data_IF_138465461972
#
_entry.id   IF_138465461972
#
_cell.length_a   1.000
_cell.length_b   1.000
_cell.length_c   1.000
_cell.angle_alpha   90.00
_cell.angle_beta   90.00
_cell.angle_gamma   90.00
#
_symmetry.space_group_name_H-M   'P 1'
#
loop_
_entity.id
_entity.type
_entity.pdbx_description
1 polymer ?
#
# COMPACT_ATOMS: atom_id res chain seq x y z
N UNK A 1 24.52 -6.23 -15.88
CA UNK A 1 24.74 -4.86 -16.92
C UNK A 1 25.92 -4.72 -17.18
N UNK A 2 26.70 -5.64 -18.42
CA UNK A 2 27.66 -5.35 -18.95
C UNK A 2 27.08 -4.69 -20.55
N UNK A 3 28.10 -3.08 -20.71
CA UNK A 3 28.02 -3.00 -21.73
C UNK A 3 27.69 -1.38 -22.22
N UNK A 4 27.19 -0.65 -20.94
CA UNK A 4 27.70 0.88 -21.23
C UNK A 4 28.40 1.49 -19.86
N UNK A 5 29.12 2.69 -20.39
CA UNK A 5 29.82 3.63 -19.68
C UNK A 5 28.72 4.54 -18.52
N UNK A 6 27.78 4.45 -18.77
CA UNK A 6 26.61 5.31 -18.04
C UNK A 6 25.46 4.66 -17.86
N UNK A 7 25.21 5.13 -16.77
CA UNK A 7 23.73 4.48 -16.00
C UNK A 7 22.84 5.57 -15.37
N UNK A 8 21.35 5.00 -14.95
CA UNK A 8 20.03 5.73 -14.33
C UNK A 8 20.00 5.48 -13.12
N UNK A 9 19.79 5.79 -12.78
CA UNK A 9 19.55 5.99 -10.55
C UNK A 9 18.53 7.00 -10.42
N UNK A 10 17.31 6.44 -9.88
CA UNK A 10 16.11 7.63 -9.57
C UNK A 10 16.42 7.23 -8.16
N UNK A 11 16.75 8.33 -7.43
CA UNK A 11 16.39 8.75 -6.22
C UNK A 11 15.20 9.66 -5.83
N UNK A 12 14.66 9.69 -4.31
CA UNK A 12 13.99 11.00 -3.99
C UNK A 12 15.15 11.62 -3.92
N UNK A 13 13.87 12.84 -3.72
CA UNK A 13 14.52 14.36 -3.03
C UNK A 13 14.58 14.82 -2.37
N UNK A 14 15.90 14.17 -1.34
CA UNK A 14 15.45 14.28 0.23
C UNK A 14 16.25 15.41 1.27
N UNK A 15 15.68 15.62 1.63
CA UNK A 15 16.05 16.83 2.59
C UNK A 15 17.05 16.68 3.94
N UNK A 16 18.14 17.14 4.41
CA UNK A 16 19.32 16.57 5.63
C UNK A 16 18.69 15.95 6.45
N UNK A 17 17.10 15.93 6.96
CA UNK A 17 16.28 15.06 7.83
C UNK A 17 15.96 13.60 7.03
N UNK A 18 16.29 12.83 6.13
CA UNK A 18 15.77 12.27 4.83
C UNK A 18 14.27 12.24 5.59
N UNK A 19 13.86 13.25 4.39
CA UNK A 19 12.49 13.74 4.25
C UNK A 19 12.08 14.07 2.93
N UNK A 20 11.19 13.51 1.88
CA UNK A 20 11.62 14.12 0.45
C UNK A 20 11.00 15.81 0.54
N UNK A 21 11.38 16.08 -0.25
CA UNK A 21 11.37 17.65 -0.61
C UNK A 21 10.29 18.57 -1.14
N UNK A 22 9.05 17.13 -1.46
CA UNK A 22 8.10 17.75 -1.96
C UNK A 22 7.05 17.71 -0.71
N UNK A 23 6.31 18.62 -1.56
CA UNK A 23 5.18 18.72 -0.59
C UNK A 23 4.07 17.22 -0.80
N UNK A 24 4.22 16.91 0.80
CA UNK A 24 2.99 15.27 0.64
C UNK A 24 1.13 15.50 0.19
N UNK A 25 0.38 14.62 -0.27
CA UNK A 25 1.13 13.31 -0.10
C UNK A 25 1.95 13.00 -1.15
N UNK A 26 2.78 11.47 -0.62
CA UNK A 26 3.90 11.28 -1.70
C UNK A 26 3.21 10.04 -2.72
N UNK A 27 2.25 9.94 -1.98
CA UNK A 27 1.19 8.56 -3.09
C UNK A 27 -0.20 8.63 -2.46
N UNK A 28 -1.14 8.24 -3.54
CA UNK A 28 -2.77 8.60 -3.12
C UNK A 28 -3.36 7.12 -3.62
N UNK A 29 -4.10 6.84 -3.07
CA UNK A 29 -5.33 6.35 -3.88
C UNK A 29 -6.53 7.03 -4.79
N UNK A 30 -6.49 6.65 -5.84
CA UNK A 30 -7.47 7.62 -6.56
C UNK A 30 -8.33 6.34 -7.12
N UNK A 31 -9.85 6.61 -7.30
CA UNK A 31 -10.41 6.30 -7.90
C UNK A 31 -11.03 7.11 -9.08
N UNK A 32 -11.03 6.79 -10.46
CA UNK A 32 -11.73 7.83 -11.64
C UNK A 32 -12.80 7.51 -12.22
N UNK A 33 -13.88 8.25 -12.32
CA UNK A 33 -14.91 7.11 -12.78
C UNK A 33 -14.46 7.48 -14.14
N UNK A 34 -14.18 6.25 -15.16
CA UNK A 34 -14.18 6.52 -16.53
C UNK A 34 -15.33 7.15 -17.50
N UNK A 35 -16.40 6.88 -17.09
CA UNK A 35 -17.51 7.75 -18.04
C UNK A 35 -17.55 9.42 -17.80
N UNK A 36 -17.15 9.71 -16.97
CA UNK A 36 -16.96 10.90 -16.95
C UNK A 36 -15.93 11.68 -17.06
N UNK A 37 -14.80 10.84 -16.80
CA UNK A 37 -12.91 11.10 -17.15
C UNK A 37 -12.72 12.18 -15.67
N UNK A 38 -13.08 11.72 -14.46
CA UNK A 38 -13.24 12.43 -13.64
C UNK A 38 -12.96 11.49 -12.26
N UNK A 39 -11.77 12.08 -11.54
CA UNK A 39 -11.29 12.14 -10.28
C UNK A 39 -12.71 11.56 -9.23
N UNK A 40 -13.37 10.27 -9.11
CA UNK A 40 -14.52 10.37 -8.62
C UNK A 40 -14.18 10.37 -6.36
N UNK A 41 -13.03 10.11 -6.39
CA UNK A 41 -12.27 10.29 -5.46
C UNK A 41 -10.54 9.95 -4.64
N UNK A 42 -9.96 10.94 -4.43
CA UNK A 42 -8.46 10.72 -3.98
C UNK A 42 -7.94 10.85 -2.29
N UNK A 43 -7.23 9.65 -2.10
CA UNK A 43 -7.12 9.96 -0.65
C UNK A 43 -5.23 10.20 -0.38
N UNK A 44 -4.87 10.14 0.78
CA UNK A 44 -3.39 9.82 0.79
C UNK A 44 -2.59 8.46 1.20
N UNK A 45 -1.99 7.95 0.67
CA UNK A 45 -1.96 6.01 0.74
C UNK A 45 -1.03 5.87 1.60
N UNK A 46 -2.09 5.27 3.13
CA UNK A 46 -1.07 4.92 4.11
C UNK A 46 -0.67 6.30 5.05
N UNK A 47 0.29 6.23 5.86
CA UNK A 47 0.60 6.39 7.48
C UNK A 47 2.07 6.64 7.08
N UNK A 48 2.58 7.87 7.89
CA UNK A 48 4.09 7.91 8.51
C UNK A 48 4.27 7.02 9.69
N UNK A 49 3.61 5.85 10.06
CA UNK A 49 3.65 5.46 11.48
C UNK A 49 4.87 4.34 11.71
N UNK A 50 5.51 3.51 10.26
CA UNK A 50 7.00 3.25 10.47
C UNK A 50 7.87 4.15 9.56
N UNK A 51 7.82 5.48 9.31
CA UNK A 51 8.63 6.32 9.03
C UNK A 51 8.77 7.50 9.61
N UNK A 52 10.09 8.24 9.68
CA UNK A 52 10.22 9.46 10.15
C UNK A 52 11.49 9.98 9.95
N UNK A 53 11.82 11.37 10.18
CA UNK A 53 13.00 11.92 9.79
C UNK A 53 14.39 10.97 10.29
N UNK A 54 15.12 11.06 9.69
CA UNK A 54 16.52 10.61 9.75
C UNK A 54 16.51 8.81 10.26
N UNK A 55 15.33 8.16 9.46
CA UNK A 55 15.28 6.53 9.86
C UNK A 55 14.17 6.25 10.92
N UNK A 56 14.23 7.21 11.94
CA UNK A 56 13.28 7.01 13.08
C UNK A 56 11.32 6.99 12.81
N UNK A 57 10.88 5.69 13.16
CA UNK A 57 9.61 5.52 13.04
C UNK A 57 9.16 6.62 14.13
N UNK A 58 8.45 7.61 13.48
CA UNK A 58 7.17 8.57 13.95
C UNK A 58 6.11 7.28 15.05
N UNK A 59 5.83 6.49 15.11
CA UNK A 59 4.89 5.33 15.68
C UNK A 59 3.40 6.26 15.91
N UNK A 60 2.96 7.87 14.54
CA UNK A 60 2.54 8.12 14.55
C UNK A 60 1.75 8.01 13.30
N UNK A 61 0.06 8.18 13.24
CA UNK A 61 -0.48 7.59 12.17
C UNK A 61 -0.87 8.56 11.18
N UNK A 62 0.15 9.59 11.13
CA UNK A 62 -0.45 10.88 9.97
C UNK A 62 -0.25 10.33 8.80
N UNK A 63 -1.27 10.70 8.36
CA UNK A 63 -1.90 10.15 6.88
C UNK A 63 -1.35 11.16 5.66
N UNK A 64 -0.04 10.83 5.35
CA UNK A 64 0.94 11.78 4.54
C UNK A 64 0.76 11.09 3.33
N UNK A 65 0.45 9.96 3.09
CA UNK A 65 0.78 9.25 1.59
C UNK A 65 1.88 8.88 1.30
N UNK A 66 2.22 7.73 1.25
CA UNK A 66 3.26 6.87 1.09
C UNK A 66 3.63 6.66 -0.33
N UNK A 67 4.62 6.76 -0.75
CA UNK A 67 4.91 5.85 -1.97
C UNK A 67 4.73 4.65 -2.59
N UNK A 68 3.77 4.00 -3.10
CA UNK A 68 3.22 2.89 -3.39
C UNK A 68 3.54 1.90 -4.69
N UNK A 69 3.72 0.88 -3.51
CA UNK A 69 4.97 -0.37 -4.93
C UNK A 69 3.70 -1.25 -4.66
N UNK A 70 2.41 -1.56 -4.65
CA UNK A 70 1.44 -2.87 -5.39
C UNK A 70 0.26 -2.65 -5.93
N UNK A 71 -0.33 -3.09 -6.41
CA UNK A 71 -1.72 -3.10 -7.04
C UNK A 71 -2.61 -3.09 -5.73
N UNK A 72 -3.76 -2.57 -6.41
CA UNK A 72 -4.92 -2.67 -5.96
C UNK A 72 -6.21 -3.75 -5.92
N UNK A 73 -6.83 -4.29 -5.32
CA UNK A 73 -7.69 -5.53 -5.84
C UNK A 73 -9.19 -5.02 -5.13
N UNK A 74 -10.40 -4.94 -6.21
CA UNK A 74 -11.42 -4.56 -5.82
C UNK A 74 -12.31 -5.84 -5.72
N UNK A 75 -13.63 -5.87 -4.95
CA UNK A 75 -14.78 -6.79 -4.99
C UNK A 75 -16.02 -6.41 -5.18
N UNK A 76 -16.92 -7.33 -5.57
CA UNK A 76 -17.96 -6.57 -6.04
C UNK A 76 -19.30 -6.37 -5.05
N UNK A 77 -18.85 -6.95 -3.50
CA UNK A 77 -18.81 -6.11 -2.80
C UNK A 77 -19.06 -4.35 -1.80
N UNK A 78 -18.30 -3.92 -3.46
CA UNK A 78 -17.65 -2.39 -3.00
C UNK A 78 -17.19 -1.76 -1.87
N UNK A 79 -15.78 -3.02 -2.17
CA UNK A 79 -14.44 -2.83 -0.98
C UNK A 79 -13.39 -2.66 -1.83
N UNK A 80 -12.58 -1.84 -1.82
CA UNK A 80 -11.11 -2.07 -2.06
C UNK A 80 -10.07 -2.53 -1.43
N UNK A 81 -9.56 -3.46 -1.63
CA UNK A 81 -8.18 -3.80 -1.11
C UNK A 81 -6.79 -3.56 -1.55
N UNK A 82 -6.25 -2.58 -0.38
CA UNK A 82 -4.83 -2.86 -0.82
C UNK A 82 -3.55 -2.67 0.58
N UNK A 83 -2.09 -2.87 0.10
CA UNK A 83 -1.37 -3.55 1.22
C UNK A 83 -0.10 -2.83 0.94
N UNK A 84 0.44 -1.87 -0.13
CA UNK A 84 1.41 -1.16 -1.04
C UNK A 84 1.80 -0.25 -0.32
N UNK A 85 1.86 0.09 1.03
CA UNK A 85 2.13 1.39 1.93
C UNK A 85 3.36 0.87 2.85
N UNK A 86 4.10 1.53 2.97
CA UNK A 86 5.26 1.41 4.15
C UNK A 86 4.89 1.57 5.34
N UNK A 87 3.53 1.62 6.05
CA UNK A 87 2.85 1.56 7.19
C UNK A 87 2.32 -0.10 7.40
N UNK A 88 2.51 -1.18 7.05
CA UNK A 88 2.76 -2.44 6.54
C UNK A 88 1.41 -2.83 7.33
N UNK A 89 0.21 -2.61 6.86
CA UNK A 89 -1.42 -2.86 6.88
C UNK A 89 -1.52 -3.60 5.56
N UNK A 90 -2.48 -4.10 5.48
CA UNK A 90 -3.83 -4.81 4.47
C UNK A 90 -4.73 -3.60 5.00
N UNK A 91 -4.97 -3.11 4.31
CA UNK A 91 -6.69 -2.01 4.42
C UNK A 91 -7.80 -2.68 3.52
N UNK A 92 -8.75 -2.18 3.67
CA UNK A 92 -9.96 -2.27 3.15
C UNK A 92 -10.62 -0.71 2.94
N UNK A 93 -10.91 -0.48 1.92
CA UNK A 93 -11.67 0.62 1.23
C UNK A 93 -13.42 0.44 1.08
N UNK A 94 -14.52 1.62 1.26
CA UNK A 94 -15.34 1.69 0.46
C UNK A 94 -15.14 2.35 -0.77
N UNK A 95 -15.07 1.69 -1.79
CA UNK A 95 -14.76 2.44 -3.33
C UNK A 95 -15.75 3.36 -3.78
N UNK A 96 -16.70 3.80 -3.19
CA UNK A 96 -17.56 4.67 -3.53
C UNK A 96 -17.11 5.85 -2.60
N UNK A 97 -16.44 6.03 -1.21
CA UNK A 97 -16.28 7.09 -0.79
C UNK A 97 -14.66 7.14 -0.62
N UNK A 98 -14.04 6.16 -0.51
CA UNK A 98 -12.53 6.09 -0.09
C UNK A 98 -12.69 5.81 1.60
N UNK A 99 -13.04 5.72 1.82
CA UNK A 99 -13.14 5.73 3.14
C UNK A 99 -12.62 4.00 4.14
N UNK A 100 -11.75 4.34 4.93
CA UNK A 100 -11.13 3.07 5.20
C UNK A 100 -11.92 2.35 6.40
N UNK A 101 -12.64 1.67 5.58
CA UNK A 101 -13.18 0.38 6.66
C UNK A 101 -12.75 -0.39 7.46
N UNK A 102 -11.53 -1.17 7.08
CA UNK A 102 -10.84 -2.44 8.09
C UNK A 102 -9.25 -2.22 7.72
N UNK A 103 -8.54 -2.32 8.47
CA UNK A 103 -7.51 -2.61 8.27
C UNK A 103 -6.88 -3.76 9.11
N UNK A 104 -5.64 -4.53 8.35
CA UNK A 104 -4.94 -5.07 9.64
C UNK A 104 -3.35 -5.24 9.67
N UNK A 105 -2.86 -5.21 11.00
CA UNK A 105 -1.77 -5.12 11.04
C UNK A 105 -0.32 -6.32 10.45
N UNK A 106 0.54 -6.48 9.35
CA UNK A 106 0.98 -7.16 8.75
C UNK A 106 2.29 -7.16 9.56
N UNK A 107 3.17 -8.56 9.85
CA UNK A 107 4.09 -8.68 10.48
C UNK A 107 5.56 -7.64 9.89
N UNK A 108 5.09 -7.53 7.96
CA UNK A 108 6.55 -6.95 7.13
C UNK A 108 5.72 -5.54 6.47
N UNK A 109 6.16 -5.38 5.74
CA UNK A 109 5.72 -4.77 4.48
C UNK A 109 5.11 -5.59 3.46
N UNK A 110 4.17 -5.46 2.91
CA UNK A 110 3.79 -5.72 1.38
C UNK A 110 4.31 -4.88 0.27
N UNK A 111 4.42 -5.28 -0.95
CA UNK A 111 4.47 -5.19 -2.49
C UNK A 111 3.79 -6.24 -3.11
N UNK A 112 2.48 -7.07 -2.66
CA UNK A 112 1.83 -7.49 -3.73
C UNK A 112 0.32 -7.14 -3.64
N UNK A 113 0.12 -7.12 -4.51
CA UNK A 113 -1.15 -7.50 -5.08
C UNK A 113 -2.20 -8.10 -4.29
N UNK A 114 -3.09 -7.67 -3.59
CA UNK A 114 -3.96 -9.00 -2.73
C UNK A 114 -4.93 -9.45 -3.76
N UNK A 115 -5.10 -10.66 -3.69
CA UNK A 115 -6.41 -11.32 -4.23
C UNK A 115 -7.82 -12.46 -3.52
N UNK A 116 -8.40 -12.84 -4.28
CA UNK A 116 -9.86 -12.64 -4.20
C UNK A 116 -10.42 -14.50 -4.17
N UNK A 117 -10.38 -15.18 -3.35
CA UNK A 117 -10.89 -16.77 -4.38
C UNK A 117 -11.88 -17.53 -3.24
N UNK A 118 -12.73 -18.03 -3.54
CA UNK A 118 -13.96 -18.91 -3.34
C UNK A 118 -13.38 -20.29 -2.88
N UNK A 119 -13.03 -20.70 -1.56
CA UNK A 119 -12.82 -22.17 -1.83
C UNK A 119 -13.60 -23.11 -2.05
N UNK A 120 -13.69 -24.01 -2.85
CA UNK A 120 -14.67 -25.06 -3.16
C UNK A 120 -14.71 -26.09 -1.67
N UNK A 121 -13.78 -26.43 -0.49
CA UNK A 121 -14.07 -26.85 0.31
C UNK A 121 -14.51 -25.96 1.13
N UNK A 122 -14.50 -24.92 1.60
CA UNK A 122 -15.18 -24.66 2.52
C UNK A 122 -16.60 -23.56 2.64
N UNK A 123 -17.25 -23.29 0.80
CA UNK A 123 -17.69 -22.06 0.52
C UNK A 123 -17.57 -20.96 0.84
N UNK A 124 -16.04 -20.44 1.71
CA UNK A 124 -16.12 -19.33 1.90
C UNK A 124 -15.25 -18.21 1.08
N UNK A 125 -15.53 -17.19 0.64
CA UNK A 125 -14.48 -15.93 0.50
C UNK A 125 -13.68 -15.62 1.09
N UNK A 126 -12.17 -15.67 0.63
CA UNK A 126 -10.86 -15.15 1.36
C UNK A 126 -10.28 -14.16 0.41
N UNK A 127 -9.27 -13.27 1.39
CA UNK A 127 -8.43 -12.09 0.66
C UNK A 127 -7.17 -12.70 1.23
N UNK A 128 -6.50 -12.73 0.15
CA UNK A 128 -5.10 -13.84 0.22
C UNK A 128 -3.84 -12.80 -0.67
N UNK A 129 -2.95 -12.72 0.42
CA UNK A 129 -1.88 -11.75 0.59
C UNK A 129 -0.51 -12.48 0.71
N UNK A 130 0.98 -12.15 -0.25
CA UNK A 130 1.85 -12.36 0.15
C UNK A 130 2.67 -11.52 0.56
N UNK A 131 3.13 -11.59 1.99
CA UNK A 131 3.83 -10.41 2.69
C UNK A 131 5.77 -11.04 2.66
N UNK A 132 6.10 -10.60 1.62
CA UNK A 132 7.29 -10.33 1.33
C UNK A 132 8.47 -9.51 1.96
N UNK A 133 8.16 -8.27 2.44
CA UNK A 133 8.68 -7.02 2.02
C UNK A 133 7.86 -5.97 1.21
N UNK A 134 8.25 -4.15 1.88
CA UNK A 134 8.14 -3.44 1.44
C UNK A 134 9.41 -2.94 0.34
N UNK A 135 8.98 -2.16 -0.87
CA UNK A 135 10.13 -1.59 -0.94
C UNK A 135 11.01 -0.97 -0.30
N UNK A 136 12.35 -0.60 -0.07
CA UNK A 136 13.16 0.54 0.61
C UNK A 136 12.86 0.05 1.85
N UNK A 137 12.46 -1.24 2.66
CA UNK A 137 12.35 -1.57 4.14
C UNK A 137 13.32 -2.80 4.08
N UNK A 138 14.34 -2.07 5.23
CA UNK A 138 15.01 -3.54 5.75
C UNK A 138 14.51 -4.78 6.44
N UNK A 139 13.01 -4.94 6.86
CA UNK A 139 11.99 -5.53 7.54
C UNK A 139 11.97 -6.63 6.10
N UNK A 140 11.90 -7.74 5.90
CA UNK A 140 11.21 -8.87 4.75
C UNK A 140 11.31 -10.05 5.70
N UNK A 141 10.27 -10.87 5.29
CA UNK A 141 9.78 -11.93 5.84
C UNK A 141 9.35 -13.09 4.69
N UNK A 142 8.25 -14.18 5.03
CA UNK A 142 8.38 -14.59 3.73
C UNK A 142 6.64 -15.82 4.30
N UNK A 143 5.85 -14.69 4.07
CA UNK A 143 4.16 -15.45 4.81
C UNK A 143 3.30 -15.32 3.55
N UNK A 144 2.19 -16.52 3.81
CA UNK A 144 0.89 -16.19 2.80
C UNK A 144 -0.18 -16.02 3.95
N UNK A 145 -0.47 -14.96 3.77
CA UNK A 145 -1.71 -14.66 5.04
C UNK A 145 -3.39 -14.79 4.00
N UNK A 146 -4.39 -15.43 4.31
CA UNK A 146 -5.58 -15.92 4.50
C UNK A 146 -6.93 -14.87 5.38
N UNK A 147 -7.70 -13.93 5.24
CA UNK A 147 -8.50 -13.39 5.67
C UNK A 147 -9.83 -14.17 5.29
N UNK A 148 -10.96 -14.01 5.73
CA UNK A 148 -12.13 -14.51 5.84
C UNK A 148 -12.95 -14.02 7.28
N UNK A 149 -14.75 -13.74 6.89
CA UNK A 149 -15.23 -13.62 7.74
C UNK A 149 -15.99 -14.94 8.53
N UNK A 150 -15.76 -14.55 9.70
CA UNK A 150 -16.43 -15.76 10.30
C UNK A 150 -17.39 -16.59 9.97
#
# INVERSE_FOLDING_TARGET
>A
MIGTPYGMITLMWMSPLEVPCNQPPYGTITAVDYKNKKIAWQIPAGTAEKMGPLGIRSHLPMPVGMPTYAGTMTTAGGLVFFAGFQDYYLRAYDSSTGKEVWKYALPVGASATPMSYVSPKTGKQYIVIVVGGAAHSTETGDYVMAFALP
#
